data_IF_821642833973
#
_entry.id   IF_821642833973
#
_cell.length_a   1.000
_cell.length_b   1.000
_cell.length_c   1.000
_cell.angle_alpha   90.00
_cell.angle_beta   90.00
_cell.angle_gamma   90.00
#
_symmetry.space_group_name_H-M   'P 1'
#
loop_
_entity.id
_entity.type
_entity.pdbx_description
1 polymer ?
#
# COMPACT_ATOMS: atom_id res chain seq x y z
N UNK A 1 6.33 -6.80 -48.10
CA UNK A 1 6.97 -7.94 -46.79
C UNK A 1 7.65 -7.29 -45.24
N UNK A 2 8.65 -6.74 -45.54
CA UNK A 2 9.37 -6.28 -44.17
C UNK A 2 8.52 -5.23 -43.25
N UNK A 3 7.71 -4.02 -44.19
CA UNK A 3 6.60 -3.05 -42.87
C UNK A 3 5.81 -4.14 -42.48
N UNK A 4 5.07 -5.17 -42.93
CA UNK A 4 4.34 -6.04 -41.51
C UNK A 4 5.04 -6.61 -40.17
N UNK A 5 6.38 -7.00 -41.02
CA UNK A 5 6.99 -7.11 -39.68
C UNK A 5 7.71 -6.37 -38.62
N UNK A 6 7.88 -5.13 -39.09
CA UNK A 6 7.98 -3.94 -38.18
C UNK A 6 6.78 -3.53 -37.58
N UNK A 7 5.64 -3.74 -38.25
CA UNK A 7 4.57 -3.55 -37.32
C UNK A 7 4.13 -4.52 -36.09
N UNK A 8 4.27 -5.69 -36.28
CA UNK A 8 4.38 -6.73 -35.76
C UNK A 8 5.20 -6.82 -34.62
N UNK A 9 6.34 -6.52 -34.75
CA UNK A 9 7.54 -6.33 -33.45
C UNK A 9 7.39 -4.89 -32.84
N UNK A 10 6.15 -3.91 -33.58
CA UNK A 10 6.63 -2.65 -32.39
C UNK A 10 4.98 -3.02 -31.81
N UNK A 11 3.89 -3.82 -32.19
CA UNK A 11 2.75 -4.04 -31.60
C UNK A 11 3.28 -5.10 -30.38
N UNK A 12 3.97 -6.41 -30.68
CA UNK A 12 4.30 -7.31 -29.38
C UNK A 12 5.34 -6.17 -28.51
N UNK A 13 5.67 -4.96 -29.09
CA UNK A 13 7.08 -4.26 -28.11
C UNK A 13 5.97 -3.56 -27.45
N UNK A 14 5.14 -2.94 -28.07
CA UNK A 14 3.73 -2.88 -27.09
C UNK A 14 2.63 -3.45 -25.97
N UNK A 15 2.19 -4.37 -26.56
CA UNK A 15 1.62 -4.81 -25.61
C UNK A 15 2.78 -5.48 -24.78
N UNK A 16 4.03 -5.59 -24.85
CA UNK A 16 5.37 -5.99 -23.59
C UNK A 16 5.19 -5.29 -23.09
N UNK A 17 5.25 -4.23 -23.54
CA UNK A 17 5.67 -2.55 -22.50
C UNK A 17 4.02 -2.04 -21.69
N UNK A 18 2.86 -2.65 -21.82
CA UNK A 18 1.87 -2.25 -21.59
C UNK A 18 1.61 -3.52 -20.68
N UNK A 19 2.25 -4.52 -20.97
CA UNK A 19 2.11 -5.74 -19.97
C UNK A 19 3.25 -5.35 -18.64
N UNK A 20 3.97 -4.36 -18.43
CA UNK A 20 5.30 -4.24 -17.75
C UNK A 20 4.91 -2.90 -16.58
N UNK A 21 3.48 -3.02 -16.33
CA UNK A 21 2.86 -1.54 -15.55
C UNK A 21 2.40 -2.66 -14.26
N UNK A 22 3.91 -2.56 -13.18
CA UNK A 22 3.53 -2.36 -11.98
C UNK A 22 2.75 -0.97 -11.64
N UNK A 23 1.08 -1.33 -11.50
CA UNK A 23 -0.26 -0.56 -11.33
C UNK A 23 -0.41 -1.09 -9.86
N UNK A 24 -0.43 -0.19 -9.05
CA UNK A 24 -1.10 -0.63 -7.71
C UNK A 24 -2.44 -0.59 -7.46
N UNK A 25 -2.96 -2.07 -7.49
CA UNK A 25 -4.64 -2.05 -7.84
C UNK A 25 -5.28 -2.48 -6.91
N UNK A 26 -4.45 -2.96 -5.65
CA UNK A 26 -5.47 -3.26 -4.44
C UNK A 26 -4.77 -2.65 -3.23
N UNK A 27 -5.22 -2.06 -1.77
CA UNK A 27 -4.61 -1.14 -0.64
C UNK A 27 -5.33 -2.10 -0.04
N UNK A 28 -4.11 -3.14 0.76
CA UNK A 28 -4.30 -3.83 2.25
C UNK A 28 -4.11 -2.39 3.35
N UNK A 29 -4.36 -2.63 4.69
CA UNK A 29 -4.43 -1.78 5.63
C UNK A 29 -5.02 -2.53 6.57
N UNK A 30 -4.24 -1.90 7.76
CA UNK A 30 -5.17 -2.45 8.89
C UNK A 30 -6.40 -1.73 9.64
N UNK A 31 -6.13 -0.41 9.26
CA UNK A 31 -8.01 0.60 9.35
C UNK A 31 -7.54 1.50 10.55
N UNK A 32 -6.42 1.51 11.14
CA UNK A 32 -5.93 2.18 12.27
C UNK A 32 -6.10 3.59 11.93
N UNK A 33 -5.63 5.01 12.92
CA UNK A 33 -5.41 6.29 12.55
C UNK A 33 -4.32 6.50 11.79
N UNK A 34 -4.46 7.71 11.30
CA UNK A 34 -2.78 8.19 10.41
C UNK A 34 -2.39 7.23 9.11
N UNK A 35 -1.35 6.71 9.16
CA UNK A 35 -0.82 6.24 7.96
C UNK A 35 -2.15 4.74 7.39
N UNK A 36 -2.15 4.36 8.37
CA UNK A 36 -3.54 3.20 7.54
C UNK A 36 -4.71 3.66 7.20
N UNK A 37 -4.98 4.90 7.61
CA UNK A 37 -6.40 5.50 7.33
C UNK A 37 -6.43 6.21 6.01
N UNK A 38 -5.22 6.73 5.89
CA UNK A 38 -4.90 7.77 5.03
C UNK A 38 -4.85 6.47 3.50
N UNK A 39 -4.55 5.63 3.88
CA UNK A 39 -4.01 4.66 2.91
C UNK A 39 -5.21 3.97 1.74
N UNK A 40 -6.57 3.75 2.91
CA UNK A 40 -7.46 3.24 2.49
C UNK A 40 -8.34 4.37 2.07
N UNK A 41 -8.31 5.41 2.43
CA UNK A 41 -8.97 6.74 1.63
C UNK A 41 -8.07 6.94 0.68
N UNK A 42 -7.04 7.26 0.50
CA UNK A 42 -6.74 7.03 -0.74
C UNK A 42 -7.07 5.83 -1.79
N UNK A 43 -7.35 4.63 -1.37
CA UNK A 43 -7.60 3.79 -2.32
C UNK A 43 -9.06 4.06 -2.72
N UNK A 44 -10.24 4.40 -1.92
CA UNK A 44 -11.35 4.51 -2.20
C UNK A 44 -11.51 5.38 -3.23
N UNK A 45 -10.73 7.31 -2.93
CA UNK A 45 -10.40 8.11 -3.81
C UNK A 45 -9.85 7.75 -5.26
N UNK A 46 -9.66 6.63 -5.63
CA UNK A 46 -8.59 6.11 -6.70
C UNK A 46 -9.48 4.81 -7.23
N UNK A 47 -10.72 4.21 -6.76
CA UNK A 47 -11.51 3.19 -6.71
C UNK A 47 -10.62 2.26 -7.27
N UNK A 48 -9.54 1.86 -6.43
CA UNK A 48 -8.65 0.47 -5.83
C UNK A 48 -9.90 -0.71 -5.07
N UNK A 49 -9.07 -1.78 -5.18
CA UNK A 49 -9.91 -2.75 -3.78
C UNK A 49 -9.01 -2.60 -2.69
N UNK A 50 -10.32 -2.47 -1.61
CA UNK A 50 -9.06 -2.39 -0.38
C UNK A 50 -9.70 -4.19 0.36
N UNK A 51 -8.61 -4.80 1.01
CA UNK A 51 -8.71 -5.27 1.69
C UNK A 51 -8.06 -5.18 2.78
N UNK A 52 -7.77 -6.54 4.17
CA UNK A 52 -7.08 -6.02 5.21
C UNK A 52 -7.63 -6.92 5.96
N UNK A 53 -6.81 -6.75 7.62
CA UNK A 53 -7.23 -7.17 8.66
C UNK A 53 -7.53 -6.08 9.55
N UNK A 54 -8.56 -6.02 10.56
CA UNK A 54 -8.70 -5.18 11.53
C UNK A 54 -8.73 -6.23 12.95
N UNK A 55 -8.52 -5.66 14.33
CA UNK A 55 -8.79 -6.62 15.73
C UNK A 55 -10.56 -6.83 15.38
N UNK A 56 -10.55 -7.66 16.20
CA UNK A 56 -11.99 -8.24 16.30
C UNK A 56 -12.97 -7.12 17.22
N UNK A 57 -13.94 -6.53 16.36
CA UNK A 57 -14.67 -5.65 17.14
C UNK A 57 -14.40 -4.60 16.24
N UNK A 58 -13.14 -4.55 15.50
CA UNK A 58 -13.40 -2.91 14.28
C UNK A 58 -12.32 -2.30 15.54
N UNK A 59 -11.42 -2.12 15.89
CA UNK A 59 -10.89 -1.27 17.09
C UNK A 59 -9.65 -0.34 16.16
N UNK A 60 -10.55 0.46 16.49
CA UNK A 60 -9.33 1.95 15.70
C UNK A 60 -9.09 3.16 16.65
N UNK A 61 -8.27 3.82 17.23
CA UNK A 61 -7.76 4.74 18.20
C UNK A 61 -9.26 6.00 18.24
N UNK A 62 -9.99 6.05 16.78
CA UNK A 62 -10.91 6.96 17.06
C UNK A 62 -12.25 6.17 16.35
N UNK A 63 -11.97 5.11 16.32
CA UNK A 63 -13.37 4.09 16.47
C UNK A 63 -13.46 2.92 17.76
N UNK A 64 -13.37 3.69 18.58
CA UNK A 64 -13.25 2.82 19.98
C UNK A 64 -14.43 1.67 20.45
N UNK A 65 -15.54 2.26 19.49
CA UNK A 65 -16.77 1.55 19.86
C UNK A 65 -17.02 0.75 18.87
N UNK A 66 -17.88 -0.79 19.05
CA UNK A 66 -18.29 -1.56 17.91
C UNK A 66 -19.10 -1.18 17.35
N UNK A 67 -19.09 -1.18 16.17
CA UNK A 67 -18.23 -2.32 14.90
C UNK A 67 -17.63 -1.21 14.79
N UNK A 68 -16.71 -0.16 15.57
CA UNK A 68 -15.28 0.17 15.05
C UNK A 68 -15.15 0.49 13.65
N UNK A 69 -13.90 0.72 13.06
CA UNK A 69 -13.19 1.06 11.59
C UNK A 69 -14.76 0.21 10.85
N UNK A 70 -14.84 -0.79 11.35
CA UNK A 70 -15.97 -1.54 9.99
C UNK A 70 -17.38 -1.25 9.60
N UNK A 71 -17.44 -0.27 10.72
CA UNK A 71 -18.91 0.82 10.42
C UNK A 71 -18.60 1.53 9.22
N UNK A 72 -16.81 2.01 8.53
CA UNK A 72 -16.62 2.91 7.35
C UNK A 72 -15.71 2.19 6.25
N UNK A 73 -15.38 1.19 6.83
CA UNK A 73 -14.66 0.13 5.74
C UNK A 73 -15.27 -1.28 5.98
N UNK A 74 -16.35 -1.51 5.39
CA UNK A 74 -16.77 -2.78 5.57
C UNK A 74 -15.89 -4.19 4.80
N UNK A 75 -15.19 -3.23 4.35
CA UNK A 75 -14.01 -4.84 3.19
C UNK A 75 -13.32 -5.19 3.94
N UNK A 76 -12.77 -4.65 5.38
CA UNK A 76 -12.15 -5.10 6.61
C UNK A 76 -12.82 -6.49 6.81
N UNK A 77 -11.07 -7.25 6.93
CA UNK A 77 -11.80 -8.84 7.81
C UNK A 77 -11.54 -8.35 9.32
N UNK A 78 -12.03 -9.26 10.29
CA UNK A 78 -12.04 -8.91 11.59
C UNK A 78 -10.78 -10.33 12.18
N UNK A 79 -9.86 -9.92 13.04
CA UNK A 79 -8.93 -11.20 13.72
C UNK A 79 -9.66 -11.46 14.43
N UNK A 80 -9.84 -13.28 14.85
CA UNK A 80 -10.19 -13.56 16.04
C UNK A 80 -9.80 -13.41 17.59
N UNK A 81 -8.88 -12.32 17.77
CA UNK A 81 -8.37 -11.78 18.46
C UNK A 81 -8.45 -10.33 18.21
N UNK A 82 -8.95 -9.46 19.58
CA UNK A 82 -9.13 -8.00 19.98
C UNK A 82 -7.72 -7.70 19.91
N UNK A 83 -6.52 -7.76 20.44
CA UNK A 83 -5.25 -7.68 20.48
C UNK A 83 -4.33 -6.91 19.20
N UNK A 84 -4.42 -5.77 18.93
CA UNK A 84 -3.89 -5.26 17.51
C UNK A 84 -2.66 -6.06 17.27
N UNK A 85 -2.08 -6.49 17.53
CA UNK A 85 -0.76 -7.22 17.27
C UNK A 85 -1.10 -8.29 15.74
N UNK A 86 -2.27 -9.19 16.73
CA UNK A 86 -2.78 -10.05 15.57
C UNK A 86 -2.89 -9.82 13.93
N UNK A 87 -3.77 -8.37 14.08
CA UNK A 87 -4.21 -7.73 12.95
C UNK A 87 -2.58 -7.37 11.87
N UNK A 88 -1.31 -6.94 12.74
CA UNK A 88 -0.47 -6.22 12.19
C UNK A 88 0.36 -7.50 12.02
N UNK A 89 0.60 -8.77 12.28
CA UNK A 89 1.00 -10.07 11.56
C UNK A 89 0.31 -10.41 10.84
N UNK A 90 -1.36 -10.41 10.22
CA UNK A 90 -1.47 -10.96 9.75
C UNK A 90 -1.77 -10.36 8.02
N UNK A 91 -1.96 -8.58 8.41
CA UNK A 91 -1.35 -7.64 6.92
C UNK A 91 0.26 -7.83 6.64
N UNK A 92 0.88 -8.58 7.28
CA UNK A 92 2.21 -8.64 6.57
C UNK A 92 2.42 -9.74 6.20
N UNK A 93 1.87 -11.04 6.45
CA UNK A 93 1.89 -11.63 6.02
C UNK A 93 0.88 -12.35 4.62
N UNK A 94 0.10 -11.89 4.73
CA UNK A 94 -0.68 -11.84 3.46
C UNK A 94 -0.59 -10.68 2.47
N UNK A 95 0.09 -9.69 2.37
CA UNK A 95 1.03 -8.75 1.90
C UNK A 95 1.73 -9.26 0.61
N UNK A 96 1.14 -8.62 -0.86
CA UNK A 96 2.21 -9.07 -1.45
C UNK A 96 4.03 -8.29 -1.76
N UNK A 97 3.57 -7.26 -1.64
CA UNK A 97 5.08 -5.82 -1.12
C UNK A 97 4.44 -5.14 -0.02
N UNK A 98 5.24 -4.65 1.19
CA UNK A 98 4.69 -3.86 1.93
C UNK A 98 5.43 -2.12 1.98
N UNK A 99 4.65 -1.25 1.78
CA UNK A 99 5.59 0.04 1.98
C UNK A 99 5.05 0.65 3.37
N UNK A 100 6.02 0.49 4.31
CA UNK A 100 6.09 1.58 5.82
C UNK A 100 6.39 2.75 5.48
N UNK A 101 5.20 3.78 5.99
CA UNK A 101 5.12 5.19 6.11
C UNK A 101 5.79 6.06 7.66
N UNK A 102 6.51 6.25 7.78
CA UNK A 102 7.55 6.38 8.56
C UNK A 102 7.96 7.96 8.62
N UNK A 103 6.81 9.21 9.10
CA UNK A 103 7.47 10.55 8.62
C UNK A 103 8.60 10.55 9.77
N UNK A 104 9.30 12.07 9.49
CA UNK A 104 10.23 12.39 10.25
C UNK A 104 9.42 12.99 11.48
N UNK A 105 10.68 12.32 12.28
CA UNK A 105 9.82 13.00 14.16
C UNK A 105 8.73 12.28 14.66
N UNK A 106 8.55 11.11 13.62
CA UNK A 106 7.48 10.08 14.12
C UNK A 106 7.68 9.83 15.66
N UNK A 107 6.95 9.31 16.41
CA UNK A 107 6.96 8.87 17.65
C UNK A 107 6.85 7.37 17.78
N UNK A 108 7.91 6.82 18.76
CA UNK A 108 8.05 5.22 18.73
C UNK A 108 6.63 4.28 18.50
N UNK A 109 6.47 3.85 17.29
CA UNK A 109 5.28 3.16 17.35
C UNK A 109 5.76 1.65 17.13
N UNK A 110 5.37 1.25 18.28
CA UNK A 110 5.57 -0.71 18.40
C UNK A 110 4.84 -1.60 17.55
N UNK A 111 3.98 -1.13 17.19
CA UNK A 111 3.10 -1.44 16.18
C UNK A 111 3.57 -1.67 14.32
N UNK A 112 4.48 -0.38 14.06
CA UNK A 112 4.89 -0.26 12.45
C UNK A 112 6.51 -1.14 13.08
N UNK A 113 6.67 -1.14 14.39
CA UNK A 113 7.83 -1.79 14.23
C UNK A 113 8.03 -3.40 14.27
N UNK A 114 7.04 -3.71 14.79
CA UNK A 114 6.25 -4.91 14.89
C UNK A 114 6.35 -6.01 13.63
N UNK A 115 5.28 -4.62 12.52
CA UNK A 115 5.17 -5.01 11.10
C UNK A 115 6.45 -4.99 10.16
N UNK A 116 7.25 -4.19 10.52
CA UNK A 116 8.66 -3.99 9.75
C UNK A 116 9.13 -5.17 10.17
N UNK A 117 9.07 -5.86 11.70
CA UNK A 117 9.72 -7.32 11.93
C UNK A 117 9.61 -8.30 11.08
N UNK A 118 8.38 -8.94 11.04
CA UNK A 118 7.72 -9.73 10.39
C UNK A 118 7.97 -9.47 9.03
N UNK A 119 8.00 -8.37 7.75
CA UNK A 119 7.94 -8.51 6.92
C UNK A 119 9.52 -8.47 6.60
N UNK A 120 10.53 -8.39 7.59
CA UNK A 120 11.60 -8.98 7.19
C UNK A 120 12.05 -10.46 7.39
N UNK A 121 10.93 -11.21 8.41
CA UNK A 121 11.20 -12.57 8.71
C UNK A 121 10.79 -13.33 7.48
N UNK A 122 9.56 -12.52 7.11
CA UNK A 122 8.61 -13.34 5.95
C UNK A 122 9.58 -13.32 4.68
N UNK A 123 10.46 -12.44 4.51
CA UNK A 123 11.09 -12.11 3.19
C UNK A 123 10.57 -11.48 2.22
N UNK A 124 9.50 -10.44 2.75
CA UNK A 124 8.54 -9.80 1.74
C UNK A 124 9.20 -8.47 0.97
N UNK A 125 9.28 -8.21 -0.31
CA UNK A 125 10.08 -6.48 -0.91
C UNK A 125 9.23 -5.54 0.06
N UNK A 126 9.72 -4.79 0.55
CA UNK A 126 9.74 -4.03 1.12
C UNK A 126 10.43 -2.51 1.07
N UNK A 127 9.49 -1.43 1.01
CA UNK A 127 10.26 -0.01 1.07
C UNK A 127 9.92 0.73 2.18
N UNK A 128 10.69 1.44 2.74
CA UNK A 128 10.81 2.37 4.22
C UNK A 128 10.16 4.01 3.53
N UNK A 129 9.18 4.68 3.29
CA UNK A 129 9.36 6.22 3.28
C UNK A 129 8.88 7.01 4.38
N UNK A 130 9.78 8.28 4.46
CA UNK A 130 9.50 9.33 5.26
C UNK A 130 9.30 10.23 4.76
N UNK A 131 9.12 10.81 3.64
CA UNK A 131 8.42 12.02 3.16
C UNK A 131 7.85 11.91 1.70
N UNK A 132 7.29 12.30 0.90
CA UNK A 132 6.73 12.70 -0.48
C UNK A 132 8.74 12.79 -1.52
N UNK A 133 9.44 13.27 -1.42
CA UNK A 133 10.77 12.93 -2.01
C UNK A 133 10.85 11.67 -2.15
N UNK A 134 10.42 10.62 -1.29
CA UNK A 134 10.85 9.12 -1.77
C UNK A 134 9.87 8.73 -2.10
N UNK A 135 8.79 9.35 -3.44
CA UNK A 135 7.85 9.17 -4.39
C UNK A 135 8.60 8.59 -5.48
N UNK A 136 9.81 9.13 -6.04
CA UNK A 136 10.10 8.60 -6.67
C UNK A 136 10.84 7.38 -6.95
N UNK A 137 11.42 7.28 -5.89
CA UNK A 137 11.90 5.91 -5.58
C UNK A 137 11.14 4.71 -5.11
N UNK A 138 9.98 5.06 -4.61
CA UNK A 138 8.95 3.91 -4.16
C UNK A 138 8.35 3.65 -5.97
N UNK A 139 8.08 4.45 -6.88
CA UNK A 139 7.38 3.91 -8.24
C UNK A 139 8.75 3.19 -8.95
N UNK A 140 10.02 3.89 -8.51
CA UNK A 140 10.93 2.82 -9.13
C UNK A 140 10.93 1.32 -8.52
N UNK A 141 11.32 1.15 -7.39
CA UNK A 141 10.81 0.07 -6.60
C UNK A 141 9.60 -1.02 -6.82
N UNK A 142 8.43 -0.17 -6.77
CA UNK A 142 7.43 -1.14 -7.51
C UNK A 142 7.41 -1.32 -8.61
N UNK A 143 7.97 -0.79 -9.52
CA UNK A 143 8.55 -1.50 -10.87
C UNK A 143 9.03 -2.15 -11.01
N UNK A 144 10.19 -2.38 -10.14
CA UNK A 144 11.43 -3.56 -9.73
C UNK A 144 10.53 -4.99 -9.29
N UNK A 145 9.11 -4.86 -9.06
CA UNK A 145 8.60 -6.24 -8.50
C UNK A 145 8.17 -6.85 -9.88
N UNK A 146 9.28 -8.24 -9.43
CA UNK A 146 8.86 -9.17 -10.99
C UNK A 146 7.53 -9.72 -9.76
N UNK A 147 6.37 -9.92 -9.36
CA UNK A 147 5.17 -10.28 -8.61
C UNK A 147 4.12 -9.75 -9.36
N UNK A 148 4.21 -8.54 -10.11
CA UNK A 148 3.32 -7.36 -10.89
C UNK A 148 2.55 -8.41 -11.87
N UNK A 149 1.75 -9.27 -11.61
CA UNK A 149 0.93 -10.02 -13.08
C UNK A 149 0.14 -9.08 -13.69
N UNK A 150 -0.60 -9.19 -14.55
CA UNK A 150 -1.28 -8.64 -14.89
C UNK A 150 -2.50 -8.27 -14.46
N UNK A 151 -3.04 -8.89 -13.19
CA UNK A 151 -3.83 -7.89 -12.30
C UNK A 151 -3.38 -6.70 -11.38
N UNK A 152 -1.80 -5.92 -11.56
CA UNK A 152 -1.32 -5.44 -10.94
C UNK A 152 -0.48 -5.84 -9.42
N UNK A 153 -0.42 -4.93 -8.10
CA UNK A 153 -0.17 -5.56 -7.26
C UNK A 153 -1.11 -5.05 -5.98
N UNK A 154 -0.83 -5.88 -4.79
CA UNK A 154 -1.40 -5.69 -3.46
C UNK A 154 -0.27 -4.89 -3.14
N UNK A 155 -0.61 -3.73 -2.73
CA UNK A 155 0.44 -2.92 -1.65
C UNK A 155 -0.31 -3.10 -0.41
N UNK A 156 0.78 -3.40 0.81
CA UNK A 156 0.16 -3.22 2.52
C UNK A 156 0.91 -2.35 2.29
N UNK A 157 0.42 -1.14 3.05
CA UNK A 157 0.50 0.29 3.69
C UNK A 157 0.12 0.27 4.85
N UNK A 158 1.52 0.70 6.02
CA UNK A 158 0.94 1.18 7.18
C UNK A 158 2.20 1.77 8.10
N UNK A 159 1.78 2.13 9.16
CA UNK A 159 2.89 3.44 9.42
C UNK A 159 2.18 3.70 11.07
N UNK A 160 2.82 4.75 11.63
CA UNK A 160 2.13 4.97 12.94
C UNK A 160 0.44 5.59 13.00
N UNK A 161 0.35 5.38 14.11
CA UNK A 161 -0.83 5.85 14.01
C UNK A 161 -1.36 7.75 14.66
N UNK A 162 -2.11 8.11 14.49
CA UNK A 162 -2.47 9.52 14.30
C UNK A 162 -2.00 10.43 15.68
N UNK A 163 -1.96 9.52 17.17
CA UNK A 163 -1.64 9.63 18.37
C UNK A 163 -0.18 9.52 18.28
N UNK A 164 0.97 9.04 17.27
CA UNK A 164 2.18 8.75 17.47
C UNK A 164 2.87 9.73 16.55
N UNK A 165 1.46 10.05 15.22
CA UNK A 165 2.32 10.58 14.19
C UNK A 165 1.33 11.88 13.64
N UNK A 166 1.01 12.87 14.49
CA UNK A 166 -0.20 13.48 14.03
C UNK A 166 -0.06 14.19 12.50
N UNK A 167 0.80 14.40 11.65
CA UNK A 167 0.98 14.34 10.40
C UNK A 167 0.76 13.48 9.36
N UNK A 168 1.69 12.42 10.06
CA UNK A 168 1.07 10.69 9.44
C UNK A 168 -0.31 10.69 8.60
N UNK A 169 -1.13 10.76 8.71
CA UNK A 169 -2.45 10.80 7.42
C UNK A 169 -1.96 11.68 6.22
N UNK A 170 -1.57 12.78 6.13
CA UNK A 170 -1.62 13.51 5.43
C UNK A 170 -0.35 13.45 4.56
N UNK A 171 0.75 13.50 5.03
CA UNK A 171 2.46 12.84 4.60
C UNK A 171 1.91 11.60 3.50
N UNK A 172 1.35 10.65 4.20
CA UNK A 172 0.61 9.34 3.36
C UNK A 172 -0.19 9.82 2.28
N UNK A 173 -0.79 10.28 2.09
CA UNK A 173 -1.74 10.80 1.29
C UNK A 173 -0.99 11.60 0.23
N UNK A 174 0.03 12.37 0.66
CA UNK A 174 1.18 13.24 -0.60
C UNK A 174 1.87 12.22 -1.08
N UNK A 175 2.87 11.37 -0.32
CA UNK A 175 3.62 9.93 -0.66
C UNK A 175 2.56 9.38 -1.98
N UNK A 176 1.49 8.60 -1.36
CA UNK A 176 0.54 7.60 -2.38
C UNK A 176 -0.10 8.37 -3.63
N UNK A 177 -0.32 9.74 -3.85
CA UNK A 177 -0.64 10.70 -4.66
C UNK A 177 0.40 11.02 -5.73
N UNK A 178 1.58 11.06 -5.25
CA UNK A 178 2.78 11.48 -5.85
C UNK A 178 2.97 10.06 -6.67
N UNK A 179 3.39 9.32 -5.98
CA UNK A 179 3.60 7.79 -6.56
C UNK A 179 2.98 7.31 -7.70
N UNK A 180 1.63 7.37 -7.74
CA UNK A 180 0.34 7.59 -8.55
C UNK A 180 0.91 8.14 -10.08
N UNK A 181 1.08 9.73 -9.49
CA UNK A 181 0.89 10.77 -10.58
C UNK A 181 2.18 9.91 -11.81
N UNK A 182 3.73 9.64 -10.59
CA UNK A 182 4.56 9.25 -11.64
C UNK A 182 4.55 8.00 -11.98
N UNK A 183 3.56 6.70 -11.83
CA UNK A 183 3.27 5.95 -12.18
C UNK A 183 2.68 5.91 -13.91
N UNK A 184 1.47 6.88 -13.84
CA UNK A 184 0.32 7.22 -14.98
C UNK A 184 1.46 8.01 -15.52
N UNK A 185 2.54 8.70 -15.61
CA UNK A 185 3.70 9.48 -16.16
C UNK A 185 4.29 8.43 -17.17
N UNK A 186 5.38 7.57 -16.35
CA UNK A 186 5.92 6.54 -17.15
C UNK A 186 4.83 5.50 -17.85
N UNK A 187 3.84 5.61 -17.13
CA UNK A 187 2.98 4.68 -18.39
C UNK A 187 2.37 5.27 -19.57
N UNK A 188 3.01 6.24 -19.78
CA UNK A 188 2.10 7.41 -20.63
C UNK A 188 3.45 7.56 -22.05
N UNK A 189 4.73 7.07 -21.64
CA UNK A 189 5.75 7.12 -22.59
C UNK A 189 5.61 5.98 -23.54
N UNK A 190 5.22 6.35 -24.88
CA UNK A 190 5.70 5.72 -26.19
C UNK A 190 7.01 4.51 -26.48
#
# INVERSE_FOLDING_TARGET
MMRSIFWQISQQRNEKIEDMKTTITRIRSGGQSGVDRAALDFARKHNMEICGWCPKGGWAEDYPEEPGILAVYPELQETPEAEPWQRTLWNMRDAQAILTIMPEGSGESKGTQLGVQEGIELGKPMFTAHGVEDAAEIAAWLQSLEMAGPNGIELCVGGPRASECPDGYQVTLEILEKVKELQNILGAIP
#
